data_IF_488306496474
#
_entry.id   IF_488306496474
#
_cell.length_a   1.000
_cell.length_b   1.000
_cell.length_c   1.000
_cell.angle_alpha   90.00
_cell.angle_beta   90.00
_cell.angle_gamma   90.00
#
_symmetry.space_group_name_H-M   'P 1'
#
loop_
_entity.id
_entity.type
_entity.pdbx_description
1 polymer ?
#
# COMPACT_ATOMS: atom_id res chain seq x y z
N UNK A 1 4.84 -6.35 -0.41
CA UNK A 1 4.93 -8.01 -1.68
C UNK A 1 3.34 -8.55 -1.58
N UNK A 2 3.57 -9.23 -2.75
CA UNK A 2 2.55 -10.09 -3.21
C UNK A 2 2.57 -11.53 -2.12
N UNK A 3 1.66 -11.39 -1.69
CA UNK A 3 0.99 -12.45 -0.81
C UNK A 3 1.65 -13.79 -0.85
N UNK A 4 1.86 -14.26 -2.37
CA UNK A 4 2.27 -15.94 -3.05
C UNK A 4 3.59 -15.54 -2.90
N UNK A 5 4.27 -14.43 -3.26
CA UNK A 5 5.61 -14.33 -3.15
C UNK A 5 6.12 -14.48 -1.71
N UNK A 6 5.52 -14.41 -0.63
CA UNK A 6 5.64 -14.51 0.96
C UNK A 6 5.51 -15.57 1.44
N UNK A 7 4.49 -16.90 1.04
CA UNK A 7 4.19 -17.60 1.21
C UNK A 7 5.28 -19.13 0.72
N UNK A 8 5.61 -19.01 -0.65
CA UNK A 8 6.37 -19.32 -1.41
C UNK A 8 8.12 -19.47 -0.71
N UNK A 9 8.38 -18.09 -0.41
CA UNK A 9 9.34 -18.03 0.51
C UNK A 9 9.44 -18.47 1.99
N UNK A 10 8.57 -18.28 2.63
CA UNK A 10 8.56 -19.34 3.42
C UNK A 10 8.27 -20.72 3.83
N UNK A 11 7.75 -21.12 2.52
CA UNK A 11 7.79 -22.72 2.20
C UNK A 11 9.14 -23.49 1.98
N UNK A 12 10.03 -22.35 0.95
CA UNK A 12 10.62 -22.90 0.57
C UNK A 12 12.18 -22.46 1.91
N UNK A 13 12.12 -21.57 2.48
CA UNK A 13 13.25 -21.44 3.52
C UNK A 13 12.61 -23.23 4.96
N UNK A 14 11.78 -23.05 5.30
CA UNK A 14 11.53 -23.91 5.99
C UNK A 14 11.72 -25.17 4.97
N UNK A 15 11.73 -26.01 4.26
CA UNK A 15 12.40 -27.00 3.14
C UNK A 15 13.78 -27.14 3.16
N UNK A 16 14.57 -25.91 3.66
CA UNK A 16 15.64 -25.77 3.09
C UNK A 16 16.73 -26.34 4.92
N UNK A 17 15.73 -25.55 5.85
CA UNK A 17 16.02 -26.25 7.21
C UNK A 17 15.24 -26.99 7.80
N UNK A 18 14.88 -27.42 7.06
CA UNK A 18 13.85 -29.41 7.74
C UNK A 18 15.01 -30.03 9.09
N UNK A 19 16.01 -29.82 8.29
CA UNK A 19 16.87 -30.68 9.78
C UNK A 19 17.56 -29.88 10.24
N UNK A 20 17.96 -28.46 10.55
CA UNK A 20 18.93 -27.55 10.88
C UNK A 20 18.06 -27.50 12.63
N UNK A 21 19.04 -27.53 13.56
CA UNK A 21 18.06 -27.95 14.73
C UNK A 21 19.16 -26.58 15.87
N UNK A 22 20.13 -26.02 15.70
CA UNK A 22 20.27 -25.14 16.18
C UNK A 22 20.88 -23.36 15.49
N UNK A 23 20.72 -23.36 14.00
CA UNK A 23 20.64 -22.10 13.51
C UNK A 23 19.45 -21.19 13.08
N UNK A 24 19.60 -20.19 13.45
CA UNK A 24 18.50 -18.96 13.26
C UNK A 24 18.69 -18.58 11.62
N UNK A 25 18.21 -18.13 10.81
CA UNK A 25 18.17 -17.74 9.52
C UNK A 25 17.28 -16.77 9.43
N UNK A 26 17.73 -15.47 8.93
CA UNK A 26 16.99 -13.95 8.24
C UNK A 26 17.12 -13.83 6.83
N UNK A 27 15.52 -14.13 6.32
CA UNK A 27 15.96 -13.61 5.18
C UNK A 27 15.20 -12.32 4.51
N UNK A 28 15.80 -12.07 3.98
CA UNK A 28 14.92 -10.44 3.25
C UNK A 28 14.50 -10.92 1.64
N UNK A 29 13.13 -11.32 1.89
CA UNK A 29 12.25 -11.28 0.43
C UNK A 29 11.74 -10.00 0.21
N UNK A 30 11.51 -9.37 -0.92
CA UNK A 30 11.34 -8.49 -1.96
C UNK A 30 10.34 -8.96 -3.45
N UNK A 31 10.01 -7.20 -3.29
CA UNK A 31 9.74 -8.00 -5.27
C UNK A 31 11.09 -7.51 -5.91
N UNK A 32 11.45 -7.92 -6.95
CA UNK A 32 12.80 -7.34 -8.10
C UNK A 32 13.44 -6.04 -7.87
N UNK A 33 14.41 -5.87 -7.93
CA UNK A 33 14.89 -4.33 -7.64
C UNK A 33 14.53 -3.78 -9.37
N UNK A 34 14.29 -4.54 -10.26
CA UNK A 34 14.36 -4.27 -11.56
C UNK A 34 13.50 -3.50 -12.17
N UNK A 35 12.08 -3.69 -11.02
CA UNK A 35 11.03 -2.67 -11.33
C UNK A 35 10.40 -2.03 -10.32
N UNK A 36 10.83 -1.48 -9.85
CA UNK A 36 10.56 -0.36 -8.28
C UNK A 36 9.35 0.63 -8.82
N UNK A 37 7.91 0.02 -8.39
CA UNK A 37 6.84 1.14 -8.56
C UNK A 37 6.96 1.69 -7.17
N UNK A 38 6.84 3.02 -8.25
CA UNK A 38 6.74 4.58 -6.78
C UNK A 38 5.39 4.53 -6.72
N UNK A 39 5.18 4.72 -5.14
CA UNK A 39 4.09 4.95 -4.23
C UNK A 39 3.23 5.89 -5.28
N UNK A 40 3.31 6.76 -6.17
CA UNK A 40 2.60 7.44 -6.66
C UNK A 40 1.88 6.46 -7.81
N UNK A 41 2.34 5.42 -8.14
CA UNK A 41 2.31 4.83 -9.39
C UNK A 41 1.18 4.04 -8.89
N UNK A 42 1.03 3.30 -7.80
CA UNK A 42 0.07 2.40 -7.18
C UNK A 42 -1.24 3.39 -6.70
N UNK A 43 -0.98 4.48 -6.06
CA UNK A 43 -1.88 5.54 -6.07
C UNK A 43 -2.83 5.50 -7.52
N UNK A 44 -2.09 6.46 -8.48
CA UNK A 44 -2.67 6.60 -9.92
C UNK A 44 -2.81 5.26 -10.22
N UNK A 45 -2.91 4.04 -10.40
CA UNK A 45 -3.61 3.00 -10.18
C UNK A 45 -4.74 2.60 -9.52
N UNK A 46 -4.96 2.73 -8.61
CA UNK A 46 -5.86 2.42 -7.66
C UNK A 46 -7.43 3.53 -7.76
N UNK A 47 -6.93 4.96 -8.09
CA UNK A 47 -7.34 6.01 -8.76
C UNK A 47 -8.18 5.59 -9.63
N UNK A 48 -7.38 5.25 -10.93
CA UNK A 48 -8.42 4.86 -11.99
C UNK A 48 -9.21 3.64 -12.06
N UNK A 49 -8.82 2.38 -11.27
CA UNK A 49 -9.21 1.10 -11.41
C UNK A 49 -10.46 1.65 -10.50
N UNK A 50 -10.69 2.50 -9.64
CA UNK A 50 -11.95 2.52 -9.39
C UNK A 50 -12.56 3.55 -9.46
N UNK A 51 -12.45 4.50 -10.34
CA UNK A 51 -12.92 5.29 -11.27
C UNK A 51 -13.73 4.94 -12.24
N UNK A 52 -13.07 3.45 -12.92
CA UNK A 52 -13.48 3.08 -13.77
C UNK A 52 -14.56 2.04 -13.04
N UNK A 53 -14.29 1.26 -12.04
CA UNK A 53 -15.19 0.37 -11.24
C UNK A 53 -15.32 0.56 -10.01
N UNK A 54 -16.55 1.36 -9.71
CA UNK A 54 -17.30 2.44 -8.39
C UNK A 54 -17.59 0.63 -7.51
N UNK A 55 -16.94 0.97 -6.39
CA UNK A 55 -17.51 0.30 -5.30
C UNK A 55 -19.13 0.94 -4.95
N UNK A 56 -19.90 0.31 -4.55
CA UNK A 56 -21.60 0.47 -4.03
C UNK A 56 -21.20 0.43 -2.32
N UNK A 57 -21.83 1.54 -1.94
CA UNK A 57 -22.51 2.10 -0.76
C UNK A 57 -23.13 0.55 -0.78
N UNK A 58 -23.59 0.66 0.97
CA UNK A 58 -25.09 -0.34 1.51
C UNK A 58 -26.59 0.43 0.90
N UNK A 59 -26.29 1.77 0.94
CA UNK A 59 -27.63 2.35 -0.11
C UNK A 59 -27.51 2.06 -1.64
N UNK A 60 -26.26 1.41 -2.24
CA UNK A 60 -26.78 0.98 -3.54
C UNK A 60 -26.19 2.22 -4.21
N UNK A 61 -25.53 3.38 -4.23
CA UNK A 61 -24.87 4.57 -4.49
C UNK A 61 -23.59 4.15 -4.89
N UNK A 62 -23.04 4.46 -5.87
CA UNK A 62 -21.68 4.48 -6.40
C UNK A 62 -20.74 5.57 -5.59
N UNK A 63 -19.68 5.43 -4.82
CA UNK A 63 -18.86 5.42 -4.04
C UNK A 63 -17.82 6.79 -4.36
N UNK A 64 -17.77 7.85 -4.95
CA UNK A 64 -17.23 8.95 -5.42
C UNK A 64 -15.37 8.31 -5.10
N UNK A 65 -14.84 8.04 -6.24
CA UNK A 65 -13.60 7.99 -5.68
C UNK A 65 -12.66 9.75 -6.28
N UNK A 66 -12.05 9.77 -5.30
CA UNK A 66 -11.33 11.39 -5.50
C UNK A 66 -9.87 10.79 -5.54
N UNK A 67 -9.12 11.38 -6.05
CA UNK A 67 -7.64 11.26 -6.53
C UNK A 67 -6.90 11.90 -4.66
N UNK A 68 -5.84 10.60 -4.56
CA UNK A 68 -5.16 11.42 -2.82
C UNK A 68 -3.91 11.74 -3.42
N UNK A 69 -4.11 12.99 -2.52
CA UNK A 69 -3.13 14.54 -2.84
C UNK A 69 -1.89 13.61 -1.63
N UNK A 70 -0.76 13.26 -2.63
CA UNK A 70 0.81 12.83 -1.80
C UNK A 70 1.63 14.54 -1.43
N UNK A 71 1.78 13.84 -0.58
CA UNK A 71 2.62 14.87 0.29
C UNK A 71 4.63 14.06 0.34
N UNK A 72 5.02 15.53 -0.14
CA UNK A 72 6.44 15.20 -0.32
C UNK A 72 6.97 15.20 1.28
N UNK A 73 6.47 15.50 2.01
CA UNK A 73 6.99 16.32 3.31
C UNK A 73 6.18 16.17 4.20
N UNK A 74 6.13 16.53 5.84
CA UNK A 74 5.18 16.35 6.89
C UNK A 74 4.33 18.12 7.08
N UNK A 75 5.16 19.02 6.82
CA UNK A 75 5.07 20.77 6.61
C UNK A 75 3.93 20.63 5.50
N UNK A 76 3.59 20.46 4.24
CA UNK A 76 3.04 20.52 3.40
C UNK A 76 1.39 19.62 3.71
N UNK A 77 1.84 18.34 4.59
CA UNK A 77 0.95 17.89 4.74
C UNK A 77 0.10 18.25 5.94
N UNK A 78 0.91 18.87 6.49
CA UNK A 78 0.22 19.92 7.84
C UNK A 78 -0.55 21.33 7.58
N UNK A 79 0.29 21.57 6.36
CA UNK A 79 -1.08 22.71 5.95
C UNK A 79 -2.08 22.70 5.42
N UNK A 80 -1.75 21.48 3.97
CA UNK A 80 -2.81 20.77 3.51
C UNK A 80 -4.66 20.48 4.44
N UNK A 81 -3.86 19.92 5.65
CA UNK A 81 -5.14 19.39 7.00
C UNK A 81 -5.28 20.54 7.35
N UNK A 82 -4.46 21.76 7.99
CA UNK A 82 -4.92 22.92 8.18
C UNK A 82 -6.05 23.70 7.34
N UNK A 83 -5.76 23.75 6.08
CA UNK A 83 -6.31 24.56 5.01
C UNK A 83 -7.81 23.99 4.81
N UNK A 84 -7.60 22.15 4.73
CA UNK A 84 -8.86 21.75 4.11
C UNK A 84 -9.80 20.81 4.62
N UNK A 85 -9.11 20.66 6.35
CA UNK A 85 -10.03 19.96 7.49
C UNK A 85 -10.23 20.51 8.15
N UNK A 86 -9.35 21.59 9.10
CA UNK A 86 -9.39 22.28 10.79
C UNK A 86 -10.05 23.50 10.16
N UNK A 87 -9.48 24.29 9.01
CA UNK A 87 -10.21 25.51 9.13
C UNK A 87 -11.67 25.20 9.10
N UNK A 88 -12.33 24.62 8.29
CA UNK A 88 -13.80 24.64 8.29
C UNK A 88 -14.46 24.11 9.28
N UNK A 89 -13.67 23.26 10.36
CA UNK A 89 -13.89 23.03 11.36
C UNK A 89 -14.19 24.37 12.41
N UNK A 90 -13.69 25.47 12.45
CA UNK A 90 -13.74 26.52 12.93
C UNK A 90 -12.98 26.33 14.75
N UNK A 91 -11.97 25.51 14.61
CA UNK A 91 -10.83 24.99 15.66
C UNK A 91 -9.86 26.04 15.95
#
# INVERSE_FOLDING_TARGET
IPGDMVVNSMIVSMAVHSGDRGSQFIYHVGSSVQNPVRYSKIVECGYRYFKANPCYGKDGKPIIVREVSLFSNMERFRRYMALYHKLPLGV
#
